data_IF_125865236819
#
_entry.id   IF_125865236819
#
_cell.length_a   1.000
_cell.length_b   1.000
_cell.length_c   1.000
_cell.angle_alpha   90.00
_cell.angle_beta   90.00
_cell.angle_gamma   90.00
#
_symmetry.space_group_name_H-M   'P 1'
#
loop_
_entity.id
_entity.type
_entity.pdbx_description
1 polymer ?
#
# COMPACT_ATOMS: atom_id res chain seq x y z
N UNK A 1 15.79 -21.40 -19.07
CA UNK A 1 14.92 -20.87 -17.75
C UNK A 1 16.32 -20.76 -16.75
N UNK A 2 16.52 -19.62 -16.30
CA UNK A 2 17.11 -19.47 -15.55
C UNK A 2 16.31 -19.11 -13.70
N UNK A 3 16.76 -20.44 -13.60
CA UNK A 3 15.52 -20.55 -12.62
C UNK A 3 15.23 -19.71 -11.11
N UNK A 4 14.38 -18.89 -11.29
CA UNK A 4 13.89 -18.03 -10.45
C UNK A 4 13.80 -19.39 -8.92
N UNK A 5 14.02 -19.41 -8.27
CA UNK A 5 14.02 -20.78 -7.46
C UNK A 5 12.77 -20.65 -6.37
N UNK A 6 11.85 -19.42 -6.49
CA UNK A 6 11.18 -19.01 -5.83
C UNK A 6 10.13 -17.99 -6.10
N UNK A 7 8.46 -18.38 -7.11
CA UNK A 7 7.58 -17.44 -7.76
C UNK A 7 7.35 -16.46 -6.86
N UNK A 8 7.41 -16.06 -5.90
CA UNK A 8 7.34 -15.53 -4.98
C UNK A 8 8.33 -14.31 -4.29
N UNK A 9 9.58 -14.74 -4.81
CA UNK A 9 10.49 -13.52 -4.96
C UNK A 9 10.38 -12.64 -5.80
N UNK A 10 9.62 -13.34 -6.99
CA UNK A 10 9.61 -11.79 -8.45
C UNK A 10 8.29 -11.20 -7.97
N UNK A 11 7.31 -11.42 -6.98
CA UNK A 11 6.15 -10.90 -6.63
C UNK A 11 6.82 -9.56 -5.04
N UNK A 12 7.71 -10.33 -4.50
CA UNK A 12 8.30 -9.66 -3.43
C UNK A 12 9.38 -8.54 -3.69
N UNK A 13 10.28 -9.18 -4.79
CA UNK A 13 10.57 -7.66 -5.30
C UNK A 13 10.23 -6.49 -6.27
N UNK A 14 8.85 -7.15 -6.75
CA UNK A 14 8.00 -5.67 -6.85
C UNK A 14 7.13 -5.35 -6.07
N UNK A 15 6.51 -5.86 -5.17
CA UNK A 15 5.77 -5.14 -3.58
C UNK A 15 7.08 -3.93 -3.26
N UNK A 16 8.29 -4.69 -3.15
CA UNK A 16 9.11 -3.74 -2.18
C UNK A 16 9.88 -3.03 -3.49
N UNK A 17 9.93 -2.67 -4.88
CA UNK A 17 10.27 -1.93 -5.58
C UNK A 17 9.05 -0.63 -5.56
N UNK A 18 7.73 -0.63 -5.85
CA UNK A 18 6.33 -0.05 -5.79
C UNK A 18 6.66 0.73 -4.26
N UNK A 19 6.56 -0.25 -3.58
CA UNK A 19 6.49 0.66 -1.80
C UNK A 19 7.18 1.61 -1.97
N UNK A 20 8.22 1.41 -2.40
CA UNK A 20 9.76 2.42 -2.33
C UNK A 20 9.53 3.49 -2.86
N UNK A 21 9.18 3.20 -4.00
CA UNK A 21 8.91 4.16 -5.03
C UNK A 21 7.66 5.29 -4.43
N UNK A 22 6.55 4.51 -4.23
CA UNK A 22 5.56 5.56 -3.57
C UNK A 22 5.86 6.20 -2.22
N UNK A 23 7.01 5.45 -1.67
CA UNK A 23 7.43 6.25 0.24
C UNK A 23 8.46 7.01 -0.70
N UNK A 24 9.40 7.20 -1.43
CA UNK A 24 10.47 8.29 -1.84
C UNK A 24 9.06 9.29 -2.18
N UNK A 25 8.19 9.21 -3.43
CA UNK A 25 7.29 9.99 -3.68
C UNK A 25 6.96 10.98 -2.61
N UNK A 26 6.01 10.01 -1.49
CA UNK A 26 5.31 10.52 -0.32
C UNK A 26 6.58 11.63 0.25
N UNK A 27 7.57 10.80 0.54
CA UNK A 27 8.93 11.89 1.77
C UNK A 27 9.42 13.06 0.46
N UNK A 28 9.30 13.32 -0.88
CA UNK A 28 9.79 14.46 -1.33
C UNK A 28 8.33 15.05 -1.32
N UNK A 29 7.06 14.83 -0.94
CA UNK A 29 5.91 15.57 -1.36
C UNK A 29 5.96 16.57 0.15
N UNK A 30 5.60 15.38 1.17
CA UNK A 30 5.50 15.82 2.21
C UNK A 30 6.24 17.37 2.79
N UNK A 31 7.36 17.58 2.63
CA UNK A 31 8.39 18.97 3.09
C UNK A 31 7.48 20.04 2.04
N UNK A 32 6.95 19.84 0.98
CA UNK A 32 6.22 20.60 0.43
C UNK A 32 4.92 20.57 0.82
N UNK A 33 4.23 19.87 1.40
CA UNK A 33 3.00 19.85 1.87
C UNK A 33 3.43 20.43 3.56
N UNK A 34 4.33 20.06 4.23
CA UNK A 34 4.32 21.10 5.40
C UNK A 34 4.78 22.17 5.00
N UNK A 35 5.22 22.71 3.94
CA UNK A 35 5.73 24.65 3.90
C UNK A 35 4.41 24.83 3.50
N UNK A 36 3.50 24.45 2.55
CA UNK A 36 2.29 24.88 1.93
C UNK A 36 0.93 25.12 3.15
N UNK A 37 0.88 23.86 3.38
CA UNK A 37 -0.11 23.98 4.82
C UNK A 37 0.47 24.53 6.09
N UNK A 38 1.77 25.11 6.19
CA UNK A 38 2.12 25.48 7.35
C UNK A 38 1.99 24.71 8.94
N UNK A 39 2.17 23.50 8.28
CA UNK A 39 1.67 22.39 9.18
C UNK A 39 3.29 21.39 10.49
N UNK A 40 3.17 21.62 11.50
CA UNK A 40 4.32 20.82 12.11
C UNK A 40 4.29 19.54 12.49
N UNK A 41 4.76 18.85 11.74
CA UNK A 41 4.86 17.07 12.07
C UNK A 41 5.90 17.10 13.05
N UNK A 42 6.87 17.65 13.96
CA UNK A 42 8.18 17.70 14.87
C UNK A 42 7.37 16.22 15.87
N UNK A 43 6.50 16.30 16.38
CA UNK A 43 6.00 15.48 17.25
C UNK A 43 5.50 14.08 16.87
N UNK A 44 4.87 13.77 15.26
CA UNK A 44 3.91 12.80 15.31
C UNK A 44 4.63 12.29 13.91
N UNK A 45 6.08 12.64 13.44
CA UNK A 45 7.00 12.58 12.28
C UNK A 45 6.68 10.52 12.00
N UNK A 46 7.16 9.84 13.20
CA UNK A 46 7.21 8.39 13.41
C UNK A 46 5.33 8.14 12.69
N UNK A 47 4.51 8.33 13.52
CA UNK A 47 3.35 8.19 13.21
C UNK A 47 2.63 7.72 11.73
N UNK A 48 3.31 9.07 10.72
CA UNK A 48 3.29 9.54 9.63
C UNK A 48 3.87 8.80 8.56
N UNK A 49 5.23 8.72 8.52
CA UNK A 49 6.14 7.57 8.49
C UNK A 49 5.55 6.10 8.49
N UNK A 50 5.29 5.73 9.39
CA UNK A 50 4.50 4.68 9.46
C UNK A 50 2.79 4.39 8.73
N UNK A 51 2.31 5.29 8.99
CA UNK A 51 1.18 5.49 7.54
C UNK A 51 1.10 5.10 6.83
N UNK A 52 2.81 6.25 5.80
CA UNK A 52 3.16 6.22 4.76
C UNK A 52 3.59 4.61 4.81
N UNK A 53 4.28 4.28 5.26
CA UNK A 53 4.88 2.75 5.12
C UNK A 53 3.74 1.75 5.03
N UNK A 54 2.50 1.61 5.47
CA UNK A 54 1.22 0.91 5.11
C UNK A 54 0.55 0.77 4.42
N UNK A 55 0.37 2.40 4.01
CA UNK A 55 -0.88 2.55 2.78
C UNK A 55 -0.18 2.32 1.66
N UNK A 56 1.21 2.73 1.65
CA UNK A 56 2.04 2.17 0.48
C UNK A 56 2.37 0.86 0.12
N UNK A 57 2.97 0.03 0.98
CA UNK A 57 2.77 -1.51 1.32
C UNK A 57 1.06 -1.92 0.95
N UNK A 58 0.31 -1.52 1.39
CA UNK A 58 -1.19 -2.04 0.92
C UNK A 58 -1.36 -1.56 -0.57
N UNK A 59 -1.23 -0.29 -1.12
CA UNK A 59 -1.18 -0.28 -2.48
C UNK A 59 -0.66 -0.53 -3.58
N UNK A 60 0.18 -0.77 -2.67
CA UNK A 60 1.13 -1.91 -3.55
C UNK A 60 1.11 -3.72 -3.64
N UNK A 61 1.02 -4.04 -2.74
CA UNK A 61 0.54 -5.59 -3.06
C UNK A 61 -0.54 -5.39 -3.53
N UNK A 62 -1.95 -5.10 -3.00
CA UNK A 62 -3.48 -4.97 -3.59
C UNK A 62 -2.67 -4.82 -5.08
N UNK A 63 -2.24 -3.57 -5.71
CA UNK A 63 -2.28 -3.39 -7.10
C UNK A 63 -1.37 -4.41 -7.17
N UNK A 64 -0.10 -5.08 -7.47
CA UNK A 64 0.57 -6.54 -7.28
C UNK A 64 -0.36 -7.55 -7.22
N UNK A 65 -1.04 -7.91 -6.63
CA UNK A 65 -2.05 -8.95 -6.86
C UNK A 65 -2.87 -9.05 -8.00
N UNK A 66 -3.56 -7.58 -8.16
CA UNK A 66 -4.78 -7.31 -9.38
C UNK A 66 -3.74 -7.44 -10.73
N UNK A 67 -3.02 -6.93 -11.05
CA UNK A 67 -1.71 -6.82 -12.11
C UNK A 67 -1.91 -8.17 -12.55
N UNK A 68 -1.49 -9.44 -11.56
CA UNK A 68 -1.07 -10.72 -12.06
C UNK A 68 -2.39 -11.02 -12.04
N UNK A 69 -3.59 -11.22 -11.32
CA UNK A 69 -4.99 -11.82 -11.91
C UNK A 69 -5.74 -11.13 -13.35
N UNK A 70 -5.38 -9.73 -13.43
CA UNK A 70 -5.59 -8.97 -14.92
C UNK A 70 -4.40 -9.87 -15.79
N UNK A 71 -3.43 -10.30 -16.07
CA UNK A 71 -2.56 -10.34 -16.88
C UNK A 71 -3.50 -11.70 -17.30
N UNK A 72 -4.04 -12.51 -16.76
CA UNK A 72 -4.86 -13.64 -17.42
C UNK A 72 -5.86 -13.83 -17.95
N UNK A 73 -6.63 -12.32 -17.85
CA UNK A 73 -7.96 -12.21 -17.94
C UNK A 73 -8.31 -11.06 -19.45
N UNK A 74 -8.99 -12.07 -20.32
CA UNK A 74 -9.80 -11.40 -21.54
C UNK A 74 -10.13 -10.03 -21.27
N UNK A 75 -10.69 -9.72 -20.31
CA UNK A 75 -10.89 -7.95 -20.38
C UNK A 75 -10.18 -6.66 -19.53
N UNK A 76 -8.50 -7.28 -19.74
CA UNK A 76 -7.58 -6.54 -19.04
C UNK A 76 -7.52 -4.74 -18.32
N UNK A 77 -8.82 -4.68 -19.24
CA UNK A 77 -8.61 -2.92 -19.29
C UNK A 77 -9.70 -2.62 -18.46
N UNK A 78 -10.36 -3.36 -18.21
CA UNK A 78 -11.95 -2.82 -17.70
C UNK A 78 -12.03 -3.53 -16.12
N UNK A 79 -11.08 -4.68 -15.72
CA UNK A 79 -11.18 -5.03 -14.79
C UNK A 79 -10.38 -4.39 -13.85
N UNK A 80 -9.15 -4.09 -14.05
CA UNK A 80 -8.21 -2.97 -13.38
C UNK A 80 -8.70 -2.08 -12.79
N UNK A 81 -9.50 -0.80 -13.86
CA UNK A 81 -9.91 0.10 -13.09
C UNK A 81 -11.14 0.19 -12.14
N UNK A 82 -12.10 -1.29 -12.24
CA UNK A 82 -13.25 -1.64 -11.84
C UNK A 82 -12.95 -2.43 -10.12
N UNK A 83 -11.90 -3.20 -9.73
CA UNK A 83 -11.64 -3.50 -9.13
C UNK A 83 -10.88 -2.87 -8.33
N UNK A 84 -9.52 -2.05 -8.68
CA UNK A 84 -8.50 -1.25 -7.90
C UNK A 84 -9.44 -0.39 -7.38
N UNK A 85 -10.39 0.60 -7.75
CA UNK A 85 -10.85 1.85 -7.44
C UNK A 85 -11.85 1.65 -6.29
N UNK A 86 -12.54 0.74 -6.05
CA UNK A 86 -12.79 0.15 -4.63
C UNK A 86 -12.39 -0.53 -3.32
N UNK A 87 -11.30 -1.11 -4.46
CA UNK A 87 -9.87 -1.78 -3.30
C UNK A 87 -9.04 -0.60 -2.66
N UNK A 88 -9.00 0.35 -3.36
CA UNK A 88 -7.73 1.58 -3.34
C UNK A 88 -9.10 2.61 -2.19
N UNK A 89 -9.97 2.80 -2.25
CA UNK A 89 -10.77 3.60 -1.44
C UNK A 89 -10.62 3.55 -0.25
N UNK A 90 -10.94 2.29 0.76
CA UNK A 90 -10.79 2.07 1.55
C UNK A 90 -9.42 2.37 2.29
N UNK A 91 -7.94 1.63 1.81
CA UNK A 91 -6.79 2.06 2.12
C UNK A 91 -6.38 3.38 2.15
N UNK A 92 -7.11 4.20 1.73
CA UNK A 92 -6.78 5.68 1.24
C UNK A 92 -7.80 6.56 2.64
N UNK A 93 -8.65 6.05 2.74
CA UNK A 93 -9.91 6.45 4.13
C UNK A 93 -8.97 6.48 4.90
N UNK A 94 -8.45 4.86 5.28
CA UNK A 94 -7.95 4.88 6.34
C UNK A 94 -6.78 4.88 6.60
N UNK A 95 -5.77 5.44 6.45
CA UNK A 95 -4.54 6.42 5.85
C UNK A 95 -4.89 8.09 6.22
N UNK A 96 -5.86 8.45 5.59
CA UNK A 96 -6.47 9.67 5.59
C UNK A 96 -6.83 10.33 7.26
N UNK A 97 -8.00 8.94 7.73
CA UNK A 97 -8.44 9.00 9.05
C UNK A 97 -6.96 9.29 9.65
N UNK A 98 -6.14 8.20 10.18
CA UNK A 98 -5.39 8.48 11.11
C UNK A 98 -4.26 9.20 10.77
N UNK A 99 -3.96 10.06 9.20
CA UNK A 99 -3.62 10.99 9.24
C UNK A 99 -4.04 12.41 9.74
N UNK A 100 -4.99 12.54 9.81
CA UNK A 100 -5.68 13.67 10.49
C UNK A 100 -5.78 13.34 11.88
N UNK A 101 -5.99 11.78 12.43
CA UNK A 101 -6.32 12.06 13.86
C UNK A 101 -4.56 12.30 14.73
N UNK A 102 -3.38 11.80 13.76
CA UNK A 102 -2.46 12.31 14.34
C UNK A 102 -1.94 13.68 13.96
N UNK A 103 -2.50 14.56 13.29
CA UNK A 103 -2.58 16.37 13.37
C UNK A 103 -3.91 16.96 14.08
N UNK A 104 -4.28 15.76 14.56
CA UNK A 104 -5.36 16.41 15.89
C UNK A 104 -4.51 16.63 17.06
N UNK A 105 -4.84 18.19 17.80
CA UNK A 105 -4.27 18.62 19.02
C UNK A 105 -4.81 17.26 20.50
N UNK A 106 -5.57 15.88 19.73
CA UNK A 106 -5.91 14.89 20.53
C UNK A 106 -5.04 14.04 21.03
N UNK A 107 -4.51 13.03 22.28
CA UNK A 107 -4.44 12.35 21.88
C UNK A 107 -4.59 10.32 21.89
N UNK A 108 -5.63 10.44 20.82
CA UNK A 108 -6.40 9.14 20.00
C UNK A 108 -5.39 9.32 18.92
N UNK A 109 -4.44 8.40 19.18
CA UNK A 109 -3.78 7.91 17.99
C UNK A 109 -5.07 6.73 17.45
N UNK A 110 -5.37 6.95 16.14
CA UNK A 110 -6.59 5.96 15.64
C UNK A 110 -5.86 4.59 15.65
N UNK A 111 -6.24 3.86 16.42
CA UNK A 111 -5.46 2.60 16.37
C UNK A 111 -6.46 1.96 15.79
N UNK A 112 -7.69 2.29 15.29
CA UNK A 112 -8.72 1.39 14.95
C UNK A 112 -8.45 1.18 12.64
N UNK A 113 -7.65 2.80 12.56
CA UNK A 113 -7.71 2.71 11.05
C UNK A 113 -5.84 1.93 10.93
N UNK A 114 -4.98 2.25 11.84
CA UNK A 114 -3.72 1.26 11.75
C UNK A 114 -3.93 0.07 11.62
N UNK A 115 -4.50 -0.59 12.82
CA UNK A 115 -4.91 -1.43 12.55
C UNK A 115 -5.82 -2.87 11.02
N UNK A 116 -6.53 -1.66 10.84
CA UNK A 116 -7.03 -1.93 9.37
C UNK A 116 -6.32 -2.14 8.56
N UNK A 117 -5.11 -1.60 8.22
CA UNK A 117 -4.05 -1.14 7.48
C UNK A 117 -3.27 -2.18 7.59
N UNK A 118 -2.73 -2.73 8.90
CA UNK A 118 -2.13 -3.85 8.99
C UNK A 118 -2.77 -5.20 8.32
N UNK A 119 -3.77 -5.55 9.08
CA UNK A 119 -4.94 -6.69 8.85
C UNK A 119 -4.90 -6.62 7.12
N UNK A 120 -5.24 -5.04 6.55
CA UNK A 120 -5.54 -5.49 4.74
C UNK A 120 -4.03 -5.78 4.57
N UNK A 121 -2.80 -5.32 4.65
CA UNK A 121 -1.42 -5.64 4.27
C UNK A 121 -1.33 -7.27 4.59
N UNK A 122 -1.44 -7.85 6.11
CA UNK A 122 -1.27 -9.15 6.03
C UNK A 122 -2.18 -10.15 5.13
N UNK A 123 -3.82 -9.76 5.47
CA UNK A 123 -4.58 -10.64 4.02
C UNK A 123 -3.91 -10.32 3.09
N UNK A 124 -3.48 -9.22 1.95
CA UNK A 124 -3.17 -9.34 1.32
C UNK A 124 -1.63 -9.86 0.90
N UNK A 125 -0.87 -9.78 1.37
CA UNK A 125 0.81 -10.68 1.30
C UNK A 125 0.67 -11.96 1.31
N UNK A 126 -0.54 -12.58 2.68
CA UNK A 126 -1.10 -13.61 3.04
C UNK A 126 -1.35 -14.24 1.34
N UNK A 127 -2.28 -13.82 0.63
CA UNK A 127 -3.16 -14.25 -0.21
C UNK A 127 -1.58 -14.11 -1.72
N UNK A 128 -1.30 -13.20 -1.71
CA UNK A 128 0.39 -13.53 -2.83
C UNK A 128 1.32 -14.62 -2.38
N UNK A 129 1.57 -14.95 -1.36
CA UNK A 129 1.99 -15.68 -0.83
C UNK A 129 1.52 -16.96 -1.21
N UNK A 130 -0.05 -17.66 -0.96
CA UNK A 130 -0.53 -18.97 -1.39
C UNK A 130 -1.00 -19.02 -2.83
N UNK A 131 -0.89 -17.60 -3.17
CA UNK A 131 -1.82 -18.01 -4.47
C UNK A 131 -0.77 -17.58 -5.68
N UNK A 132 0.60 -17.31 -5.45
CA UNK A 132 1.55 -17.01 -6.18
C UNK A 132 1.93 -17.80 -6.94
N UNK A 133 2.06 -19.08 -6.71
CA UNK A 133 2.74 -20.16 -7.69
C UNK A 133 1.66 -20.14 -8.86
N UNK A 134 0.05 -20.39 -8.32
CA UNK A 134 -0.77 -20.51 -9.48
C UNK A 134 -0.47 -19.28 -10.41
N UNK A 135 -0.26 -18.56 -10.15
CA UNK A 135 -0.23 -16.84 -10.84
C UNK A 135 0.89 -16.96 -11.64
N UNK A 136 2.02 -17.43 -11.05
CA UNK A 136 3.32 -17.71 -12.11
C UNK A 136 3.27 -19.12 -13.03
N UNK A 137 2.95 -20.25 -13.08
CA UNK A 137 3.08 -21.46 -13.13
C UNK A 137 2.32 -21.39 -14.80
N UNK A 138 1.68 -20.72 -15.39
CA UNK A 138 1.10 -20.37 -16.56
C UNK A 138 1.07 -18.92 -17.44
#
# INVERSE_FOLDING_TARGET
RLAVSDPFAIFLAKIAANTLFLLLTELLMLPVFAVLFNVNFRGQLPGVLLTFFLGSLGISTAGTALASISAQARMRELLLPLLLLPLLAPILVASTEVTVGLMSAGPVMQWKGIGFLVVFDVVFLTALWLFGEYLLEE
#
